data_IF_176344661916
#
_entry.id   IF_176344661916
#
_cell.length_a   1.000
_cell.length_b   1.000
_cell.length_c   1.000
_cell.angle_alpha   90.00
_cell.angle_beta   90.00
_cell.angle_gamma   90.00
#
_symmetry.space_group_name_H-M   'P 1'
#
loop_
_entity.id
_entity.type
_entity.pdbx_description
1 polymer ?
#
# COMPACT_ATOMS: atom_id res chain seq x y z
N UNK A 1 -55.81 -9.40 -53.01
CA UNK A 1 -55.92 -9.75 -51.48
C UNK A 1 -56.95 -10.26 -51.23
N UNK A 2 -57.41 -11.48 -51.16
CA UNK A 2 -58.71 -12.32 -50.76
C UNK A 2 -58.92 -12.20 -48.79
N UNK A 3 -59.90 -12.36 -49.16
CA UNK A 3 -60.29 -12.21 -47.41
C UNK A 3 -61.13 -13.00 -46.76
N UNK A 4 -61.37 -12.91 -45.58
CA UNK A 4 -62.15 -14.11 -44.48
C UNK A 4 -61.66 -15.40 -44.14
N UNK A 5 -61.49 -15.35 -42.61
CA UNK A 5 -62.77 -16.37 -41.85
C UNK A 5 -61.68 -16.47 -40.40
N UNK A 6 -62.60 -15.67 -39.14
CA UNK A 6 -63.70 -15.82 -38.09
C UNK A 6 -63.02 -17.28 -37.74
N UNK A 7 -62.83 -17.27 -36.56
CA UNK A 7 -63.90 -17.90 -35.61
C UNK A 7 -63.93 -17.73 -33.83
N UNK A 8 -64.25 -17.15 -32.91
CA UNK A 8 -64.16 -16.96 -31.85
C UNK A 8 -64.23 -18.42 -31.06
N UNK A 9 -63.86 -18.41 -29.63
CA UNK A 9 -64.29 -19.74 -28.92
C UNK A 9 -63.85 -19.47 -27.40
N UNK A 10 -65.18 -18.90 -27.07
CA UNK A 10 -64.91 -18.80 -25.61
C UNK A 10 -64.98 -20.60 -24.70
N UNK A 11 -64.94 -20.15 -23.69
CA UNK A 11 -64.34 -21.68 -22.84
C UNK A 11 -64.33 -21.24 -21.85
N UNK A 12 -65.41 -21.18 -20.96
CA UNK A 12 -65.88 -20.84 -19.30
C UNK A 12 -65.32 -22.20 -18.57
N UNK A 13 -64.98 -21.86 -17.12
CA UNK A 13 -65.22 -23.11 -16.50
C UNK A 13 -63.88 -23.83 -16.23
N UNK A 14 -63.23 -24.41 -14.78
CA UNK A 14 -64.32 -24.26 -13.75
C UNK A 14 -63.19 -24.37 -12.43
N UNK A 15 -63.94 -24.08 -11.08
CA UNK A 15 -63.12 -24.12 -9.79
C UNK A 15 -62.18 -26.15 -9.74
N UNK A 16 -61.59 -25.43 -9.02
CA UNK A 16 -61.09 -26.19 -8.20
C UNK A 16 -60.22 -26.49 -6.96
N UNK A 17 -60.98 -27.03 -5.43
CA UNK A 17 -60.25 -26.90 -4.41
C UNK A 17 -59.16 -26.77 -4.04
N UNK A 18 -59.17 -25.88 -3.11
CA UNK A 18 -58.29 -25.64 -2.13
C UNK A 18 -57.30 -26.66 -1.64
N UNK A 19 -56.23 -27.16 -1.67
CA UNK A 19 -55.27 -28.13 -0.52
C UNK A 19 -54.26 -27.35 -0.04
N UNK A 20 -54.79 -26.82 0.87
CA UNK A 20 -53.72 -26.90 1.66
C UNK A 20 -52.40 -27.71 2.56
N UNK A 21 -51.73 -27.87 1.29
CA UNK A 21 -50.23 -29.31 1.87
C UNK A 21 -49.48 -27.83 2.05
N UNK A 22 -49.43 -28.14 3.67
CA UNK A 22 -48.17 -27.63 4.50
C UNK A 22 -46.59 -28.94 4.13
N UNK A 23 -45.54 -27.95 3.74
CA UNK A 23 -44.35 -28.80 3.16
C UNK A 23 -44.04 -28.52 4.69
N UNK A 24 -43.56 -29.64 4.68
CA UNK A 24 -43.02 -30.30 6.12
C UNK A 24 -41.24 -30.03 5.36
N UNK A 25 -40.65 -29.00 7.12
CA UNK A 25 -39.50 -28.51 6.98
C UNK A 25 -38.39 -29.79 6.36
N UNK A 26 -37.29 -29.12 5.52
CA UNK A 26 -36.06 -30.06 5.32
C UNK A 26 -35.18 -30.10 6.31
N UNK A 27 -35.01 -30.94 6.92
CA UNK A 27 -34.19 -31.33 8.07
C UNK A 27 -32.73 -30.79 7.54
N UNK A 28 -31.88 -29.71 8.21
CA UNK A 28 -30.55 -29.77 8.91
C UNK A 28 -29.50 -30.12 7.49
N UNK A 29 -29.43 -28.64 6.08
CA UNK A 29 -27.78 -28.46 5.80
C UNK A 29 -27.18 -27.48 6.82
N UNK A 30 -25.79 -28.58 7.49
CA UNK A 30 -25.54 -27.72 8.64
C UNK A 30 -24.33 -26.36 7.94
N UNK A 31 -25.11 -25.31 7.68
CA UNK A 31 -24.14 -24.17 7.11
C UNK A 31 -23.55 -23.50 8.08
N UNK A 32 -22.25 -24.43 8.18
CA UNK A 32 -20.74 -23.41 8.96
C UNK A 32 -20.26 -21.91 8.81
N UNK A 33 -21.39 -21.11 9.31
CA UNK A 33 -21.30 -20.01 9.60
C UNK A 33 -19.78 -19.70 9.79
N UNK A 34 -18.98 -19.95 9.31
CA UNK A 34 -17.72 -19.23 9.95
C UNK A 34 -17.96 -17.48 9.81
N UNK A 35 -18.24 -17.22 11.37
CA UNK A 35 -17.96 -15.95 11.82
C UNK A 35 -16.53 -15.88 11.85
N UNK A 36 -15.96 -15.24 10.73
CA UNK A 36 -14.82 -14.66 11.11
C UNK A 36 -14.71 -13.35 11.75
N UNK A 37 -14.73 -14.15 13.13
CA UNK A 37 -14.78 -12.94 14.20
C UNK A 37 -13.22 -12.33 13.71
N UNK A 38 -12.83 -11.29 13.37
CA UNK A 38 -11.46 -9.94 13.51
C UNK A 38 -11.35 -9.87 15.14
N UNK A 39 -11.29 -10.91 15.53
CA UNK A 39 -10.69 -10.85 17.19
C UNK A 39 -9.52 -9.42 17.29
N UNK A 40 -9.73 -8.19 16.77
CA UNK A 40 -8.06 -7.45 17.36
C UNK A 40 -7.83 -7.69 19.01
N UNK A 41 -7.13 -8.83 19.22
CA UNK A 41 -6.38 -8.86 19.97
C UNK A 41 -5.26 -8.51 20.38
N UNK A 42 -4.99 -7.43 20.69
CA UNK A 42 -3.31 -6.21 21.40
C UNK A 42 -3.37 -7.54 22.52
N UNK A 43 -2.16 -8.19 21.85
CA UNK A 43 -1.30 -9.17 22.64
C UNK A 43 -0.43 -7.73 23.28
N UNK A 44 -0.68 -7.20 24.26
CA UNK A 44 0.47 -6.99 25.36
C UNK A 44 0.71 -8.43 25.84
N UNK A 45 1.90 -8.55 26.07
CA UNK A 45 2.91 -9.36 27.34
C UNK A 45 2.82 -8.78 28.55
N UNK A 46 1.40 -9.19 29.23
CA UNK A 46 1.54 -9.02 30.79
C UNK A 46 2.74 -10.46 31.15
N UNK A 47 4.11 -9.52 31.72
CA UNK A 47 4.96 -10.31 32.44
C UNK A 47 4.37 -9.87 33.88
N UNK A 48 3.36 -10.72 34.59
CA UNK A 48 3.25 -11.20 35.86
C UNK A 48 3.98 -11.83 36.75
N UNK A 49 5.27 -11.49 37.37
CA UNK A 49 5.83 -12.26 38.29
C UNK A 49 5.43 -11.10 39.78
N UNK A 50 4.79 -12.16 40.76
CA UNK A 50 4.91 -11.82 42.12
C UNK A 50 6.02 -11.47 42.66
N UNK A 51 6.09 -10.28 43.40
CA UNK A 51 6.94 -10.37 45.06
C UNK A 51 5.93 -9.57 45.91
N UNK A 52 6.12 -9.86 47.12
CA UNK A 52 5.16 -8.83 48.04
C UNK A 52 5.70 -7.80 48.36
N UNK A 53 5.03 -6.93 49.22
CA UNK A 53 5.04 -6.27 50.03
C UNK A 53 6.31 -5.26 50.67
N UNK A 54 5.85 -3.70 51.03
CA UNK A 54 5.85 -3.18 52.01
C UNK A 54 5.57 -1.75 51.84
N UNK A 55 4.18 -1.22 52.91
CA UNK A 55 4.30 0.04 53.03
C UNK A 55 5.86 1.21 54.17
N UNK A 56 6.05 2.07 53.29
CA UNK A 56 6.55 2.43 54.52
C UNK A 56 7.23 4.05 53.18
N UNK A 57 5.78 4.98 54.54
CA UNK A 57 6.27 6.88 53.85
C UNK A 57 7.29 7.04 54.68
N UNK A 58 8.73 7.61 54.10
CA UNK A 58 9.30 8.93 54.68
C UNK A 58 10.14 9.44 53.20
N UNK A 59 9.80 11.13 53.33
CA UNK A 59 10.65 12.33 53.10
C UNK A 59 12.15 12.35 52.40
N UNK A 60 12.18 13.03 51.63
CA UNK A 60 13.59 13.79 50.96
C UNK A 60 15.10 13.68 52.03
N UNK A 61 15.85 14.18 51.59
CA UNK A 61 16.69 15.52 50.62
C UNK A 61 17.94 15.20 49.98
N UNK A 62 18.11 15.88 48.72
CA UNK A 62 19.15 16.73 48.53
C UNK A 62 21.08 15.76 48.42
N UNK A 63 20.83 16.11 47.06
CA UNK A 63 22.50 16.25 46.66
C UNK A 63 23.41 14.90 46.72
N UNK A 64 23.87 15.23 45.94
CA UNK A 64 25.89 15.29 45.10
C UNK A 64 26.27 14.91 44.31
N UNK A 65 27.36 15.86 43.16
CA UNK A 65 28.16 15.31 42.17
C UNK A 65 28.79 14.43 42.33
N UNK A 66 29.05 13.63 41.25
CA UNK A 66 31.06 12.98 41.16
C UNK A 66 31.17 12.29 39.76
N UNK A 67 31.43 12.91 38.38
CA UNK A 67 33.14 12.57 37.86
C UNK A 67 33.43 11.17 38.58
N UNK A 68 33.45 10.67 37.42
CA UNK A 68 35.36 9.94 37.13
C UNK A 68 35.28 9.44 35.81
N UNK A 69 36.83 9.43 35.01
CA UNK A 69 36.36 8.86 33.91
C UNK A 69 37.65 7.64 34.13
N UNK A 70 38.11 7.59 33.10
CA UNK A 70 39.10 5.86 32.89
C UNK A 70 38.20 4.52 32.68
N UNK A 71 38.90 3.45 31.64
CA UNK A 71 40.01 3.03 31.21
C UNK A 71 40.07 2.38 30.09
N UNK A 72 41.10 2.41 28.95
CA UNK A 72 41.85 2.15 27.93
C UNK A 72 41.59 0.63 27.92
N UNK A 73 41.27 -0.16 27.00
CA UNK A 73 41.85 -1.22 26.23
C UNK A 73 42.00 -1.25 24.98
N UNK A 74 43.02 -1.29 24.45
CA UNK A 74 44.26 -2.13 23.86
C UNK A 74 44.29 -2.67 22.62
N UNK A 75 45.19 -2.62 21.68
CA UNK A 75 44.86 -2.92 20.24
C UNK A 75 45.53 -4.22 20.26
N UNK A 76 45.20 -4.45 18.66
CA UNK A 76 46.55 -5.13 18.31
C UNK A 76 47.10 -4.53 16.95
N UNK A 77 48.32 -3.53 16.56
CA UNK A 77 49.00 -3.87 15.43
C UNK A 77 49.14 -5.15 14.49
N UNK A 78 49.08 -4.99 13.44
CA UNK A 78 49.98 -5.61 12.39
C UNK A 78 49.18 -5.87 10.80
N UNK A 79 50.01 -5.74 9.70
CA UNK A 79 51.07 -5.92 9.00
C UNK A 79 51.18 -4.85 7.98
N UNK A 80 52.39 -4.39 7.21
CA UNK A 80 52.57 -3.14 6.52
C UNK A 80 53.00 -4.42 5.46
N UNK A 81 52.32 -3.68 4.06
CA UNK A 81 53.41 -3.54 2.93
C UNK A 81 53.53 -5.29 2.40
N UNK A 82 52.53 -4.95 0.86
CA UNK A 82 53.78 -6.03 -0.28
C UNK A 82 53.14 -4.97 -1.55
N UNK A 83 54.26 -5.06 -2.23
CA UNK A 83 54.27 -4.03 -3.62
C UNK A 83 54.16 -4.80 -4.79
N UNK A 84 53.11 -4.12 -5.76
CA UNK A 84 53.48 -4.18 -7.50
C UNK A 84 53.67 -5.97 -7.88
N UNK A 85 52.81 -6.49 -8.46
CA UNK A 85 53.12 -7.28 -9.81
C UNK A 85 51.69 -6.81 -11.06
N UNK A 86 52.17 -6.02 -11.88
CA UNK A 86 52.69 -6.16 -13.36
C UNK A 86 51.37 -6.71 -14.21
N UNK A 87 50.99 -6.20 -15.42
CA UNK A 87 50.14 -7.13 -16.05
C UNK A 87 50.35 -7.92 -16.89
N UNK A 88 49.62 -9.16 -16.98
CA UNK A 88 50.51 -9.93 -18.03
C UNK A 88 49.69 -9.69 -19.52
N UNK A 89 50.96 -9.64 -20.11
CA UNK A 89 51.34 -9.45 -21.52
C UNK A 89 50.21 -10.57 -22.13
N UNK A 90 49.92 -9.71 -23.20
CA UNK A 90 49.55 -10.71 -24.23
C UNK A 90 50.22 -11.41 -24.55
N UNK A 91 49.88 -12.59 -25.14
CA UNK A 91 50.83 -13.80 -25.76
C UNK A 91 49.59 -14.70 -27.25
N UNK A 92 51.00 -14.44 -27.74
CA UNK A 92 50.62 -14.56 -29.46
C UNK A 92 50.04 -15.34 -29.93
N UNK A 93 49.02 -15.57 -31.11
CA UNK A 93 48.71 -16.51 -31.70
C UNK A 93 49.18 -17.75 -31.97
N UNK A 94 48.99 -18.36 -31.63
CA UNK A 94 49.31 -19.91 -31.76
C UNK A 94 48.42 -20.93 -32.69
N UNK A 95 48.53 -20.93 -34.25
CA UNK A 95 47.48 -21.69 -35.21
C UNK A 95 48.09 -23.01 -34.99
N UNK A 96 46.95 -23.53 -33.83
CA UNK A 96 46.33 -24.78 -34.01
C UNK A 96 45.88 -25.58 -35.30
N UNK A 97 46.62 -26.08 -35.58
CA UNK A 97 46.08 -27.32 -36.65
C UNK A 97 44.64 -27.58 -36.95
N UNK A 98 43.92 -27.86 -38.17
CA UNK A 98 42.86 -28.38 -38.23
C UNK A 98 43.00 -29.85 -38.48
N UNK A 99 42.93 -30.33 -36.91
CA UNK A 99 42.69 -31.87 -36.54
C UNK A 99 41.07 -32.23 -36.95
N UNK A 100 41.26 -33.69 -37.84
CA UNK A 100 40.17 -33.75 -38.06
C UNK A 100 38.90 -33.99 -37.50
N UNK A 101 37.80 -33.52 -37.91
CA UNK A 101 35.64 -33.67 -37.55
C UNK A 101 35.70 -35.18 -36.85
N UNK A 102 35.76 -35.78 -35.87
CA UNK A 102 35.73 -36.83 -35.26
C UNK A 102 33.38 -36.91 -35.37
N UNK A 103 33.11 -37.78 -35.91
CA UNK A 103 31.42 -37.86 -36.01
C UNK A 103 31.45 -37.69 -34.59
N UNK A 104 29.97 -36.55 -34.81
CA UNK A 104 29.34 -36.20 -33.59
C UNK A 104 28.40 -37.58 -33.13
N UNK A 105 29.17 -37.99 -31.81
CA UNK A 105 28.11 -38.65 -31.52
C UNK A 105 26.97 -38.37 -31.02
N UNK A 106 25.58 -39.35 -31.34
CA UNK A 106 24.40 -38.59 -31.14
C UNK A 106 24.08 -38.39 -30.04
N UNK A 107 23.72 -37.67 -29.34
CA UNK A 107 23.73 -37.56 -27.87
C UNK A 107 22.23 -37.66 -27.20
N UNK A 108 22.26 -39.31 -26.49
CA UNK A 108 20.85 -40.18 -26.32
C UNK A 108 20.23 -38.98 -25.62
N UNK A 109 18.96 -38.93 -26.36
CA UNK A 109 17.55 -38.19 -25.57
C UNK A 109 17.13 -38.62 -24.53
N UNK A 110 17.64 -38.00 -23.60
CA UNK A 110 17.51 -38.59 -22.19
C UNK A 110 15.80 -38.72 -21.95
N UNK A 111 15.30 -39.05 -22.15
CA UNK A 111 13.93 -39.50 -21.90
C UNK A 111 13.55 -39.04 -19.93
N UNK A 112 13.07 -37.62 -20.01
CA UNK A 112 12.56 -37.13 -18.95
C UNK A 112 11.26 -37.90 -18.51
N UNK A 113 11.58 -38.31 -16.69
CA UNK A 113 10.89 -38.66 -16.34
C UNK A 113 9.35 -37.90 -15.64
N UNK A 114 7.63 -38.50 -16.18
CA UNK A 114 6.70 -37.37 -16.13
C UNK A 114 6.91 -36.96 -14.89
N UNK A 115 7.41 -36.50 -13.92
CA UNK A 115 7.35 -35.77 -13.06
C UNK A 115 8.43 -34.78 -13.36
N UNK A 116 9.70 -34.72 -13.98
CA UNK A 116 10.67 -34.01 -14.38
C UNK A 116 10.15 -33.09 -15.24
N UNK A 117 9.13 -33.56 -16.44
CA UNK A 117 8.13 -32.71 -16.72
C UNK A 117 7.15 -31.71 -16.55
N UNK A 118 6.90 -32.44 -15.45
CA UNK A 118 5.49 -31.22 -14.90
C UNK A 118 6.26 -30.31 -13.85
N UNK A 119 7.42 -30.15 -13.56
CA UNK A 119 8.03 -29.45 -12.82
C UNK A 119 8.70 -28.46 -14.19
N UNK A 120 9.37 -29.16 -15.20
CA UNK A 120 9.66 -28.11 -16.03
C UNK A 120 8.64 -27.39 -16.40
N UNK A 121 7.26 -27.81 -16.59
CA UNK A 121 6.11 -27.03 -17.40
C UNK A 121 6.02 -26.24 -16.19
N UNK A 122 5.62 -26.14 -15.20
CA UNK A 122 5.44 -25.39 -14.03
C UNK A 122 6.11 -24.37 -13.68
N UNK A 123 7.73 -24.46 -13.63
CA UNK A 123 8.88 -23.49 -13.99
C UNK A 123 8.21 -22.78 -15.67
N UNK A 124 8.32 -23.12 -16.67
CA UNK A 124 7.92 -22.95 -17.67
C UNK A 124 6.66 -21.58 -17.57
N UNK A 125 5.75 -21.86 -16.98
CA UNK A 125 4.37 -21.71 -16.75
C UNK A 125 4.65 -20.06 -15.97
N UNK A 126 5.61 -19.88 -14.56
CA UNK A 126 6.04 -19.31 -13.53
C UNK A 126 6.73 -18.31 -14.31
N UNK A 127 7.98 -18.93 -15.19
CA UNK A 127 8.78 -17.84 -15.73
C UNK A 127 8.10 -17.12 -17.00
N UNK A 128 7.02 -17.33 -17.68
CA UNK A 128 5.66 -16.88 -18.73
C UNK A 128 5.23 -15.95 -17.97
N UNK A 129 4.62 -16.06 -16.49
CA UNK A 129 3.92 -15.11 -16.06
C UNK A 129 4.68 -14.37 -15.73
N UNK A 130 6.21 -14.27 -14.98
CA UNK A 130 7.18 -13.44 -14.63
C UNK A 130 7.31 -12.14 -15.68
N UNK A 131 7.47 -12.95 -16.89
CA UNK A 131 7.75 -11.83 -17.82
C UNK A 131 6.54 -11.25 -18.46
N UNK A 132 5.67 -11.40 -18.44
CA UNK A 132 3.98 -11.31 -18.84
C UNK A 132 3.71 -9.51 -17.66
N UNK A 133 4.33 -10.31 -16.46
CA UNK A 133 4.31 -9.14 -15.08
C UNK A 133 5.30 -7.93 -15.51
N UNK A 134 6.34 -8.38 -16.39
CA UNK A 134 7.19 -7.54 -16.61
C UNK A 134 7.60 -6.90 -17.57
N UNK A 135 6.36 -7.06 -18.72
CA UNK A 135 5.92 -6.61 -19.81
C UNK A 135 4.70 -5.74 -19.90
N UNK A 136 3.96 -5.26 -18.64
CA UNK A 136 3.01 -4.76 -17.98
C UNK A 136 3.86 -2.82 -18.05
N UNK A 137 3.36 -2.50 -18.41
CA UNK A 137 3.23 -0.78 -18.28
C UNK A 137 3.34 -0.44 -17.04
N UNK A 138 4.88 0.48 -16.76
CA UNK A 138 5.09 0.45 -15.18
C UNK A 138 4.65 2.10 -15.04
N UNK A 139 3.87 2.31 -13.67
CA UNK A 139 3.24 3.59 -13.76
C UNK A 139 4.24 4.70 -13.92
N UNK A 140 4.62 5.50 -13.70
CA UNK A 140 5.47 6.90 -13.59
C UNK A 140 5.31 6.96 -12.03
N UNK A 141 6.90 7.37 -11.67
CA UNK A 141 7.73 7.44 -10.27
C UNK A 141 6.42 8.30 -9.74
N UNK A 142 6.66 8.10 -8.46
CA UNK A 142 6.03 9.15 -7.42
C UNK A 142 6.77 10.89 -7.65
N UNK A 143 6.52 11.52 -7.31
CA UNK A 143 7.53 13.15 -7.19
C UNK A 143 8.43 12.70 -5.87
N UNK A 144 9.64 12.89 -5.22
CA UNK A 144 10.22 12.97 -4.13
C UNK A 144 9.23 14.19 -2.99
N UNK A 145 9.46 13.98 -2.27
CA UNK A 145 9.08 14.61 -1.20
C UNK A 145 10.08 15.97 -0.74
N UNK A 146 9.75 17.38 0.29
CA UNK A 146 10.93 18.29 0.25
C UNK A 146 11.92 17.58 0.85
N UNK A 147 11.56 16.73 2.01
CA UNK A 147 13.18 16.04 2.43
C UNK A 147 13.79 15.38 2.12
N UNK A 148 13.08 14.46 0.56
CA UNK A 148 13.87 13.56 -0.06
C UNK A 148 14.81 14.58 -1.24
N UNK A 149 14.18 15.75 -1.59
CA UNK A 149 14.90 16.67 -2.30
C UNK A 149 16.07 17.61 -1.51
N UNK A 150 15.67 17.81 -0.37
CA UNK A 150 17.07 18.27 0.80
C UNK A 150 17.99 17.30 0.24
N UNK A 151 17.84 15.85 0.79
CA UNK A 151 18.81 15.01 0.88
C UNK A 151 19.44 14.71 -0.83
N UNK A 152 18.93 15.04 -1.78
CA UNK A 152 19.42 14.84 -2.97
C UNK A 152 20.35 16.13 -3.24
N UNK A 153 19.71 17.47 -3.03
CA UNK A 153 21.01 18.59 -2.77
C UNK A 153 22.09 18.75 -1.84
N UNK A 154 21.94 17.88 -0.35
CA UNK A 154 23.21 17.51 0.79
C UNK A 154 23.72 16.67 0.31
N UNK A 155 24.94 17.16 -0.22
CA UNK A 155 26.31 16.31 -0.77
C UNK A 155 26.96 15.32 0.44
N UNK A 156 27.01 13.90 -0.15
CA UNK A 156 27.12 13.14 0.90
C UNK A 156 29.07 13.57 1.04
N UNK A 157 29.16 13.82 2.20
CA UNK A 157 30.31 14.15 2.92
C UNK A 157 31.48 12.65 3.21
N UNK A 158 32.24 12.51 2.25
CA UNK A 158 33.18 11.40 2.39
C UNK A 158 32.75 9.96 1.91
N UNK A 159 33.33 8.85 2.59
CA UNK A 159 33.67 7.44 2.67
C UNK A 159 32.53 7.12 3.24
N UNK A 160 31.81 7.96 4.02
CA UNK A 160 30.85 7.02 5.17
C UNK A 160 29.44 6.52 4.62
N UNK A 161 29.33 5.44 5.86
CA UNK A 161 27.95 4.41 5.63
C UNK A 161 27.09 5.60 5.25
N UNK A 162 26.03 5.03 4.02
CA UNK A 162 24.69 5.62 4.05
C UNK A 162 23.91 5.70 5.18
N UNK A 163 23.63 4.62 6.08
CA UNK A 163 22.83 5.38 7.07
C UNK A 163 23.51 6.35 8.29
N UNK A 164 24.92 6.51 8.38
CA UNK A 164 24.97 7.98 9.19
C UNK A 164 24.92 9.02 8.50
N UNK A 165 25.17 9.51 7.25
CA UNK A 165 24.60 10.35 6.27
C UNK A 165 23.48 10.20 6.14
N UNK A 166 22.34 9.58 6.32
CA UNK A 166 21.27 9.95 6.32
C UNK A 166 20.75 10.42 7.53
N UNK A 167 21.06 9.77 8.60
CA UNK A 167 21.13 10.49 9.82
C UNK A 167 21.01 11.87 10.22
N UNK A 168 22.77 12.28 9.77
CA UNK A 168 23.06 13.41 9.72
C UNK A 168 22.15 14.86 8.77
N UNK A 169 21.95 13.84 7.71
CA UNK A 169 20.48 14.31 6.90
C UNK A 169 19.60 15.25 7.48
N UNK A 170 19.04 14.10 8.43
CA UNK A 170 17.34 14.04 9.23
C UNK A 170 17.71 15.50 10.05
N UNK A 171 19.08 15.66 11.20
CA UNK A 171 18.93 16.35 12.14
C UNK A 171 19.24 17.64 11.26
N UNK A 172 20.41 17.65 10.62
CA UNK A 172 20.10 19.34 9.67
C UNK A 172 18.76 19.85 9.30
N UNK A 173 17.98 18.52 8.20
CA UNK A 173 16.21 18.99 8.45
C UNK A 173 16.13 19.54 9.48
N UNK A 174 16.05 18.71 10.42
CA UNK A 174 15.32 19.28 11.58
C UNK A 174 15.64 20.71 12.41
N UNK A 175 17.17 20.76 12.09
CA UNK A 175 17.62 22.02 12.34
C UNK A 175 17.45 23.76 11.23
N UNK A 176 17.06 23.08 10.23
CA UNK A 176 16.83 24.12 9.21
C UNK A 176 15.23 24.98 9.31
N UNK A 177 15.59 26.11 9.00
CA UNK A 177 14.47 27.22 8.97
C UNK A 177 13.79 26.88 8.14
N UNK A 178 11.87 27.36 9.04
CA UNK A 178 11.03 27.10 8.49
C UNK A 178 11.12 27.64 6.86
N UNK A 179 11.34 29.20 6.87
CA UNK A 179 11.53 29.25 5.72
C UNK A 179 11.91 28.40 4.83
N UNK A 180 13.39 27.86 4.92
CA UNK A 180 14.06 27.18 3.98
C UNK A 180 13.62 25.93 3.62
N UNK A 181 12.82 25.33 5.10
CA UNK A 181 11.67 24.07 4.29
C UNK A 181 10.40 24.56 3.84
N UNK A 182 9.75 25.57 3.49
CA UNK A 182 8.74 26.08 2.36
C UNK A 182 9.49 25.84 0.99
N UNK A 183 10.70 26.02 1.05
CA UNK A 183 11.06 26.04 -0.46
C UNK A 183 11.21 24.94 -0.95
N UNK A 184 11.32 24.01 -0.10
CA UNK A 184 11.56 22.53 -0.66
C UNK A 184 10.23 21.62 -0.73
N UNK A 185 9.01 22.34 0.41
CA UNK A 185 7.91 21.79 0.46
C UNK A 185 7.35 21.91 -1.06
N UNK A 186 7.17 23.73 -1.38
CA UNK A 186 6.66 24.45 -3.21
C UNK A 186 7.50 23.45 -3.77
N UNK A 187 8.55 23.34 -4.00
CA UNK A 187 9.00 22.58 -4.95
C UNK A 187 8.76 21.02 -5.38
N UNK A 188 8.40 20.29 -4.45
CA UNK A 188 7.81 19.10 -4.08
C UNK A 188 6.58 18.98 -4.00
N UNK A 189 5.66 20.03 -3.88
CA UNK A 189 4.63 20.28 -4.60
C UNK A 189 3.97 20.28 -6.52
N UNK A 190 4.86 21.41 -6.41
CA UNK A 190 5.05 21.84 -7.70
C UNK A 190 5.49 20.35 -8.51
N UNK A 191 6.43 19.59 -8.43
CA UNK A 191 6.50 18.00 -9.28
C UNK A 191 5.63 17.42 -8.75
N UNK A 192 4.70 17.71 -7.61
CA UNK A 192 3.48 16.30 -7.40
C UNK A 192 2.69 16.57 -8.41
N UNK A 193 2.35 18.11 -8.95
CA UNK A 193 1.18 18.13 -9.69
C UNK A 193 1.83 17.69 -10.97
N UNK A 194 3.45 18.22 -11.53
CA UNK A 194 3.47 17.70 -12.58
C UNK A 194 3.57 16.06 -12.68
N UNK A 195 3.59 15.06 -11.38
CA UNK A 195 3.65 13.63 -11.65
C UNK A 195 1.99 13.45 -11.63
N UNK A 196 1.87 14.10 -11.01
CA UNK A 196 -0.03 13.91 -10.93
C UNK A 196 -0.70 13.98 -12.49
N UNK A 197 -0.20 14.45 -13.18
CA UNK A 197 -0.60 15.13 -14.51
C UNK A 197 -0.10 13.92 -15.79
N UNK A 198 1.51 13.46 -15.19
CA UNK A 198 1.90 12.49 -15.73
C UNK A 198 1.38 11.43 -15.77
N UNK A 199 0.93 11.32 -14.48
CA UNK A 199 0.03 9.57 -14.25
C UNK A 199 -1.20 9.58 -14.85
N UNK A 200 -1.72 10.82 -14.79
CA UNK A 200 -3.55 10.90 -15.63
C UNK A 200 -3.22 10.51 -17.25
N UNK A 201 -2.24 10.74 -17.47
CA UNK A 201 -1.65 10.83 -18.76
C UNK A 201 -1.77 9.30 -19.33
N UNK A 202 -0.80 8.84 -18.25
CA UNK A 202 -0.54 7.17 -18.54
C UNK A 202 -1.20 6.61 -18.25
N UNK A 203 -2.40 7.11 -17.43
CA UNK A 203 -3.60 5.67 -17.15
C UNK A 203 -4.50 5.67 -18.07
N UNK A 204 -4.34 6.95 -18.88
CA UNK A 204 -5.22 6.94 -20.10
C UNK A 204 -4.82 6.11 -21.08
N UNK A 205 -3.78 6.41 -21.44
CA UNK A 205 -2.75 5.42 -22.42
C UNK A 205 -2.65 3.98 -22.30
N UNK A 206 -2.89 3.08 -21.09
CA UNK A 206 -2.65 2.31 -20.49
C UNK A 206 -3.81 1.67 -20.37
N UNK A 207 -5.36 2.20 -19.85
CA UNK A 207 -6.65 1.88 -20.10
C UNK A 207 -6.86 1.27 -18.86
N UNK A 208 -8.55 1.00 -18.34
CA UNK A 208 -8.62 0.60 -17.01
C UNK A 208 -8.24 -1.22 -16.98
N UNK A 209 -8.82 -1.80 -18.38
CA UNK A 209 -7.91 -3.18 -17.75
C UNK A 209 -6.48 -3.55 -17.17
N UNK A 210 -5.68 -3.06 -18.03
CA UNK A 210 -4.43 -3.11 -17.69
C UNK A 210 -3.77 -2.57 -16.49
N UNK A 211 -4.38 -1.62 -15.82
CA UNK A 211 -4.61 -1.32 -14.52
C UNK A 211 -5.32 -2.23 -13.77
N UNK A 212 -5.93 -3.01 -13.96
CA UNK A 212 -6.80 -3.93 -13.43
C UNK A 212 -5.85 -5.49 -13.46
N UNK A 213 -5.06 -5.53 -14.07
CA UNK A 213 -4.20 -6.50 -14.32
C UNK A 213 -3.11 -6.58 -13.32
N UNK A 214 -2.52 -4.74 -13.59
CA UNK A 214 -1.78 -4.40 -12.46
C UNK A 214 -1.68 -4.65 -11.14
N UNK A 215 -3.06 -4.50 -10.97
CA UNK A 215 -3.56 -4.57 -9.19
C UNK A 215 -3.56 -5.98 -9.29
N UNK A 216 -3.95 -7.17 -9.98
CA UNK A 216 -4.36 -8.34 -9.54
C UNK A 216 -2.80 -8.64 -8.83
N UNK A 217 -2.02 -8.21 -10.18
CA UNK A 217 -0.56 -8.54 -9.78
C UNK A 217 0.09 -8.47 -8.69
N UNK A 218 -0.07 -7.25 -8.14
CA UNK A 218 0.13 -6.38 -6.76
C UNK A 218 -0.34 -6.87 -5.44
N UNK A 219 -1.61 -7.52 -5.83
CA UNK A 219 -2.57 -8.40 -4.49
C UNK A 219 -1.62 -9.46 -4.84
N UNK A 220 -1.58 -10.24 -5.44
CA UNK A 220 -0.73 -11.44 -5.59
C UNK A 220 0.50 -11.79 -4.72
N UNK A 221 1.51 -9.98 -4.66
CA UNK A 221 2.30 -10.00 -4.29
C UNK A 221 2.81 -9.48 -2.94
N UNK A 222 0.99 -9.16 -2.29
CA UNK A 222 1.46 -8.69 -1.19
C UNK A 222 1.17 -7.42 -0.82
N UNK A 223 1.80 -6.59 -1.95
CA UNK A 223 1.90 -5.04 -1.96
C UNK A 223 0.81 -4.28 -2.27
N UNK A 224 -0.44 -4.51 -1.65
CA UNK A 224 -1.88 -4.02 -1.80
C UNK A 224 -1.73 -2.18 -1.71
N UNK A 225 -0.36 -2.07 -0.53
CA UNK A 225 -0.35 -0.52 -0.71
C UNK A 225 -0.14 0.18 -1.81
N UNK A 226 0.48 -0.76 -2.78
CA UNK A 226 0.49 0.36 -4.10
C UNK A 226 -0.28 -0.18 -5.27
N UNK A 227 -1.31 -0.49 -4.84
CA UNK A 227 -2.94 -0.09 -5.79
C UNK A 227 -2.32 1.32 -6.91
N UNK A 228 -2.97 0.81 -7.71
CA UNK A 228 -3.04 2.03 -9.25
C UNK A 228 -4.90 2.27 -9.04
N UNK A 229 -5.24 3.44 -8.75
CA UNK A 229 -6.23 3.65 -8.59
C UNK A 229 -6.84 3.64 -9.95
N UNK A 230 -7.77 3.09 -10.51
CA UNK A 230 -8.57 2.69 -11.58
C UNK A 230 -8.99 3.97 -12.21
N UNK A 231 -9.98 4.84 -11.46
CA UNK A 231 -9.98 6.59 -12.24
C UNK A 231 -9.40 7.19 -11.21
N UNK A 232 -8.01 8.11 -11.74
CA UNK A 232 -8.23 9.00 -10.23
C UNK A 232 -8.64 10.32 -10.75
N UNK A 233 -9.36 10.09 -10.86
CA UNK A 233 -10.32 11.58 -11.54
C UNK A 233 -11.54 11.29 -10.33
N UNK A 234 -12.25 9.81 -10.50
CA UNK A 234 -13.42 9.74 -9.92
C UNK A 234 -13.17 9.52 -7.94
N UNK A 235 -13.34 10.98 -7.34
CA UNK A 235 -13.00 10.67 -5.60
C UNK A 235 -14.08 10.02 -5.17
N UNK A 236 -14.52 8.61 -4.66
CA UNK A 236 -15.31 7.99 -4.00
C UNK A 236 -15.75 9.40 -2.76
N UNK A 237 -16.78 10.13 -2.71
CA UNK A 237 -17.95 10.64 -1.93
C UNK A 237 -17.59 10.24 -0.66
N UNK A 238 -16.84 11.51 0.06
CA UNK A 238 -16.72 11.15 1.60
C UNK A 238 -18.18 10.54 2.46
N UNK A 239 -18.46 10.09 3.52
CA UNK A 239 -19.87 9.90 4.13
C UNK A 239 -20.59 11.33 4.46
N UNK A 240 -21.44 11.78 4.81
CA UNK A 240 -22.36 12.10 5.49
C UNK A 240 -21.64 13.00 6.36
N UNK A 241 -20.96 12.45 7.18
CA UNK A 241 -20.76 12.87 8.66
C UNK A 241 -18.98 13.47 7.77
N UNK A 242 -18.22 13.07 6.61
CA UNK A 242 -17.13 13.88 6.65
C UNK A 242 -17.37 15.05 5.71
N UNK A 243 -18.62 15.15 5.03
CA UNK A 243 -18.85 16.38 4.40
C UNK A 243 -19.06 17.63 5.71
N UNK A 244 -20.03 17.31 6.73
CA UNK A 244 -20.12 18.03 7.42
C UNK A 244 -18.51 18.23 8.45
N UNK A 245 -17.89 16.95 8.74
CA UNK A 245 -16.86 17.29 9.33
C UNK A 245 -15.94 18.69 8.84
N UNK A 246 -15.69 18.71 7.24
CA UNK A 246 -14.80 19.35 6.36
C UNK A 246 -15.91 20.82 6.54
N UNK A 247 -17.34 20.70 6.47
CA UNK A 247 -17.48 22.35 6.79
C UNK A 247 -17.20 22.84 7.73
N UNK A 248 -17.49 22.01 9.18
CA UNK A 248 -16.85 22.55 10.31
C UNK A 248 -15.73 23.03 10.41
N UNK A 249 -14.69 22.25 9.90
CA UNK A 249 -13.27 22.53 10.03
C UNK A 249 -12.93 23.55 8.72
N UNK A 250 -13.99 23.95 8.08
CA UNK A 250 -13.73 25.46 6.97
C UNK A 250 -14.26 26.19 7.66
N UNK A 251 -15.24 26.12 8.63
CA UNK A 251 -15.69 27.10 9.57
C UNK A 251 -14.98 27.46 10.83
N UNK A 252 -13.64 27.07 10.77
CA UNK A 252 -13.03 27.06 12.03
C UNK A 252 -13.90 26.45 13.57
N UNK A 253 -14.51 26.29 13.64
CA UNK A 253 -15.60 25.58 14.51
C UNK A 253 -15.22 24.32 15.29
N UNK A 254 -13.86 23.51 14.52
CA UNK A 254 -13.65 22.37 15.13
C UNK A 254 -11.83 23.14 15.49
N UNK A 255 -11.12 23.95 15.88
CA UNK A 255 -10.10 24.77 16.19
C UNK A 255 -9.91 24.31 17.60
N UNK A 256 -8.39 23.55 17.37
CA UNK A 256 -7.99 23.38 18.84
C UNK A 256 -6.55 23.79 19.10
N UNK A 257 -6.87 24.97 18.22
CA UNK A 257 -5.42 25.95 18.50
C UNK A 257 -4.99 25.97 19.92
N UNK A 258 -4.98 25.67 21.00
CA UNK A 258 -4.07 24.96 21.74
C UNK A 258 -3.83 23.96 22.32
N UNK A 259 -3.90 22.87 21.11
CA UNK A 259 -3.34 21.81 21.30
C UNK A 259 -2.31 21.81 19.96
N UNK A 260 -1.00 21.53 20.53
CA UNK A 260 0.26 21.14 19.55
C UNK A 260 0.74 20.07 19.60
N UNK A 261 0.48 19.12 18.24
CA UNK A 261 0.99 17.65 18.45
C UNK A 261 0.32 16.61 17.66
N UNK A 262 0.61 15.43 17.67
CA UNK A 262 0.56 14.15 16.47
C UNK A 262 -1.13 14.01 16.93
N UNK A 263 -1.99 14.91 17.93
CA UNK A 263 -3.12 14.11 18.37
C UNK A 263 -4.24 15.51 17.95
N UNK A 264 -3.95 16.57 17.07
CA UNK A 264 -4.58 17.56 16.50
C UNK A 264 -5.70 16.92 15.43
N UNK A 265 -5.77 16.23 14.54
CA UNK A 265 -6.71 15.33 13.48
C UNK A 265 -7.77 14.37 14.60
N UNK A 266 -7.19 13.81 15.49
CA UNK A 266 -8.11 12.69 16.70
C UNK A 266 -9.03 13.63 17.39
N UNK A 267 -8.18 14.78 17.63
CA UNK A 267 -9.63 15.89 18.99
C UNK A 267 -10.45 16.44 17.88
N UNK A 268 -9.89 16.64 16.72
CA UNK A 268 -10.97 17.43 15.90
C UNK A 268 -11.98 16.23 15.59
N UNK A 269 -11.74 14.94 15.10
CA UNK A 269 -12.60 14.30 15.14
C UNK A 269 -13.50 13.63 16.09
N UNK A 270 -13.22 13.71 17.31
CA UNK A 270 -13.90 13.40 18.94
C UNK A 270 -15.10 14.91 18.85
N UNK A 271 -14.43 16.13 18.57
CA UNK A 271 -15.02 17.10 19.09
C UNK A 271 -16.28 17.43 17.60
N UNK A 272 -15.54 16.66 16.18
CA UNK A 272 -16.80 16.66 15.60
C UNK A 272 -17.91 15.89 15.51
N UNK A 273 -17.68 14.65 16.04
CA UNK A 273 -18.30 13.57 16.21
C UNK A 273 -19.70 14.03 17.48
N UNK A 274 -19.26 14.89 18.37
CA UNK A 274 -19.71 15.28 19.57
C UNK A 274 -20.86 16.06 18.83
N UNK A 275 -20.48 17.14 18.20
CA UNK A 275 -21.11 17.88 17.33
C UNK A 275 -22.30 17.52 16.30
N UNK A 276 -21.83 16.65 15.65
CA UNK A 276 -23.28 15.21 14.80
C UNK A 276 -23.73 14.72 15.30
N UNK A 277 -23.38 14.13 16.86
CA UNK A 277 -24.43 13.20 17.75
C UNK A 277 -25.66 14.59 18.44
N UNK A 278 -25.40 15.80 18.55
CA UNK A 278 -25.85 16.52 19.06
C UNK A 278 -27.18 17.05 17.52
N UNK A 279 -26.77 16.68 16.69
CA UNK A 279 -27.55 17.65 15.54
C UNK A 279 -28.98 16.80 15.22
N UNK A 280 -30.25 17.52 15.23
CA UNK A 280 -31.14 16.90 14.93
C UNK A 280 -31.14 16.63 13.54
N UNK A 281 -32.64 15.71 13.12
CA UNK A 281 -32.58 15.14 11.76
C UNK A 281 -32.71 16.12 10.97
N UNK A 282 -33.34 17.96 10.93
CA UNK A 282 -33.34 18.56 10.46
C UNK A 282 -31.89 19.34 9.76
N UNK A 283 -31.09 19.26 10.78
CA UNK A 283 -29.82 19.63 10.71
C UNK A 283 -28.97 19.23 10.18
N UNK A 284 -29.30 17.54 10.03
CA UNK A 284 -28.77 16.40 9.24
C UNK A 284 -29.03 16.59 7.60
N UNK A 285 -30.21 16.71 7.66
CA UNK A 285 -30.87 17.01 5.88
C UNK A 285 -30.00 17.65 5.08
N UNK A 286 -29.68 18.61 5.02
CA UNK A 286 -28.15 19.57 4.17
C UNK A 286 -27.30 18.68 4.01
N UNK A 287 -26.36 17.77 4.90
CA UNK A 287 -25.69 17.21 4.19
C UNK A 287 -25.85 16.15 3.50
N UNK A 288 -26.97 15.42 4.22
CA UNK A 288 -27.68 14.24 3.51
C UNK A 288 -27.93 14.83 1.95
N UNK A 289 -28.19 15.90 1.28
CA UNK A 289 -28.33 16.15 0.32
C UNK A 289 -26.85 15.90 -0.94
N UNK A 290 -26.63 16.73 -0.20
CA UNK A 290 -24.64 17.32 -0.24
C UNK A 290 -24.54 15.71 -0.46
N UNK A 291 -24.33 14.49 0.01
CA UNK A 291 -23.91 13.31 -0.02
C UNK A 291 -24.64 12.75 -1.34
N UNK A 292 -25.48 12.45 -1.43
CA UNK A 292 -26.63 12.29 -2.73
C UNK A 292 -26.03 13.14 -3.70
N UNK A 293 -26.10 14.08 -3.95
CA UNK A 293 -25.04 14.75 -4.70
C UNK A 293 -24.18 14.40 -5.55
N UNK A 294 -23.15 14.09 -4.68
CA UNK A 294 -21.66 13.80 -4.70
C UNK A 294 -21.43 12.14 -4.82
N UNK A 295 -22.83 11.37 -4.79
CA UNK A 295 -23.15 10.22 -5.02
C UNK A 295 -23.37 9.96 -6.47
N UNK A 296 -24.42 10.67 -6.60
CA UNK A 296 -24.89 10.53 -8.56
C UNK A 296 -23.55 11.14 -9.33
N UNK A 297 -22.85 12.47 -8.76
CA UNK A 297 -21.84 12.59 -9.37
C UNK A 297 -21.01 11.36 -9.75
N UNK A 298 -20.85 10.95 -8.27
CA UNK A 298 -19.64 9.62 -8.65
C UNK A 298 -19.87 8.46 -9.20
N UNK A 299 -21.03 8.16 -9.68
CA UNK A 299 -21.74 6.92 -10.22
C UNK A 299 -21.76 7.38 -11.78
N UNK A 300 -22.21 8.85 -12.39
CA UNK A 300 -21.84 9.35 -13.64
C UNK A 300 -20.31 9.14 -14.29
N UNK A 301 -19.28 9.89 -13.32
CA UNK A 301 -18.60 9.51 -13.73
C UNK A 301 -17.55 8.18 -13.41
N UNK A 302 -18.02 7.12 -12.86
CA UNK A 302 -18.11 5.91 -13.02
C UNK A 302 -18.51 5.29 -14.35
N UNK A 303 -19.67 5.75 -14.68
CA UNK A 303 -20.09 4.74 -15.70
C UNK A 303 -19.60 5.27 -17.40
N UNK A 304 -19.08 6.35 -17.20
CA UNK A 304 -18.72 7.56 -18.65
C UNK A 304 -17.13 6.64 -18.35
#
# INVERSE_FOLDING_TARGET
MLALRSAVRLGLSAFRAASLTVPAAPASLLASRVTMMRSFTNSAPALLAAAARKTGAAKKPAAKKKTTATKKKAAPKRKVAAKRKVAPKRKTATKRKTAAKKPATRRRRVVLTPEQRLTRQREARQKARRAEIRALPKPPKRSPSAYALFVKETPRIGTENVVDAMKRCSALWKELPLSEKTKYQEQSNALRDVAAAEYRKWAAKVGDETIQKINRVNRAKGVARRLVPLNPAAKIPGSVFIIFFKDQSDKGLLDTTNITGNNESVKKAKKAGELWRGLSAAQKAPYQRLFEERREAYLKTKSA
#
